data_IF_777077742085
#
_entry.id   IF_777077742085
#
_cell.length_a   1.000
_cell.length_b   1.000
_cell.length_c   1.000
_cell.angle_alpha   90.00
_cell.angle_beta   90.00
_cell.angle_gamma   90.00
#
_symmetry.space_group_name_H-M   'P 1'
#
loop_
_entity.id
_entity.type
_entity.pdbx_description
1 polymer ?
#
# COMPACT_ATOMS: atom_id res chain seq x y z
N UNK A 1 41.27 -3.43 -9.83
CA UNK A 1 39.77 -2.40 -8.84
C UNK A 1 40.80 -0.99 -7.94
N UNK A 2 39.92 0.21 -8.95
CA UNK A 2 40.45 1.47 -8.14
C UNK A 2 39.24 1.38 -7.41
N UNK A 3 39.74 1.93 -5.91
CA UNK A 3 38.70 1.93 -4.58
C UNK A 3 38.51 3.45 -5.24
N UNK A 4 36.90 3.51 -5.37
CA UNK A 4 36.02 4.87 -5.42
C UNK A 4 36.82 6.29 -4.21
N UNK A 5 36.41 7.18 -4.55
CA UNK A 5 37.45 7.83 -3.52
C UNK A 5 36.76 7.90 -2.24
N UNK A 6 37.67 8.60 -1.36
CA UNK A 6 36.67 8.03 0.06
C UNK A 6 35.68 8.70 0.36
N UNK A 7 35.07 10.11 -0.17
CA UNK A 7 34.38 11.36 0.20
C UNK A 7 32.65 10.96 -1.04
N UNK A 8 32.88 9.99 -1.65
CA UNK A 8 31.40 9.21 -2.05
C UNK A 8 30.76 8.67 -0.94
N UNK A 9 29.78 8.63 -0.94
CA UNK A 9 29.01 7.71 -0.05
C UNK A 9 28.76 6.55 -0.98
N UNK A 10 28.47 5.44 -0.52
CA UNK A 10 28.53 3.35 -0.96
C UNK A 10 27.00 3.86 -1.00
N UNK A 11 26.93 2.89 -2.37
CA UNK A 11 25.72 2.46 -2.22
C UNK A 11 24.62 2.40 -1.00
N UNK A 12 26.02 1.33 -0.15
CA UNK A 12 25.41 0.98 0.89
C UNK A 12 25.06 1.62 2.19
N UNK A 13 25.86 2.89 1.89
CA UNK A 13 25.14 4.32 2.96
C UNK A 13 24.30 4.95 2.47
N UNK A 14 24.01 5.00 1.67
CA UNK A 14 22.95 5.69 1.03
C UNK A 14 21.87 4.97 1.27
N UNK A 15 21.36 3.67 1.20
CA UNK A 15 20.80 2.62 1.26
C UNK A 15 20.47 2.47 2.87
N UNK A 16 21.33 2.29 3.88
CA UNK A 16 20.99 2.36 5.48
C UNK A 16 20.42 3.82 6.31
N UNK A 17 20.84 4.95 5.13
CA UNK A 17 20.69 6.07 5.88
C UNK A 17 19.34 6.26 5.06
N UNK A 18 18.57 5.77 4.30
CA UNK A 18 17.12 5.84 3.74
C UNK A 18 16.35 4.69 4.16
N UNK A 19 16.51 3.83 4.20
CA UNK A 19 16.16 2.51 4.37
C UNK A 19 14.96 2.35 5.45
N UNK A 20 14.68 3.27 6.63
CA UNK A 20 13.86 3.30 7.55
C UNK A 20 12.66 3.81 7.10
N UNK A 21 13.03 4.98 6.07
CA UNK A 21 11.95 5.92 5.31
C UNK A 21 11.29 5.03 4.03
N UNK A 22 12.23 4.45 3.13
CA UNK A 22 11.52 3.16 2.49
C UNK A 22 10.38 2.13 3.22
N UNK A 23 10.70 2.12 4.04
CA UNK A 23 10.19 0.76 5.04
C UNK A 23 8.73 0.90 5.67
N UNK A 24 8.87 2.42 5.60
CA UNK A 24 6.96 3.22 6.13
C UNK A 24 6.76 3.00 4.89
N UNK A 25 7.07 4.06 3.68
CA UNK A 25 6.59 4.05 2.20
C UNK A 25 5.70 2.37 1.98
N UNK A 26 7.08 1.36 2.01
CA UNK A 26 6.17 0.06 1.83
C UNK A 26 5.07 -0.26 2.60
N UNK A 27 5.39 -0.09 3.98
CA UNK A 27 3.93 -0.47 5.13
C UNK A 27 2.93 0.99 4.35
N UNK A 28 2.67 1.52 3.91
CA UNK A 28 1.93 2.42 3.32
C UNK A 28 0.91 1.44 2.10
N UNK A 29 1.92 1.25 1.09
CA UNK A 29 1.89 0.19 -0.19
C UNK A 29 1.07 -0.84 0.38
N UNK A 30 1.53 -1.30 1.56
CA UNK A 30 0.48 -2.12 2.05
C UNK A 30 -0.83 -2.32 2.80
N UNK A 31 -0.65 -0.99 3.46
CA UNK A 31 -1.89 -0.32 3.76
C UNK A 31 -3.16 -0.40 2.46
N UNK A 32 -2.70 0.36 1.42
CA UNK A 32 -3.16 0.29 0.09
C UNK A 32 -3.92 -1.09 -0.27
N UNK A 33 -2.93 -1.95 -0.10
CA UNK A 33 -3.28 -3.43 -0.65
C UNK A 33 -4.59 -4.15 0.19
N UNK A 34 -4.31 -4.00 1.71
CA UNK A 34 -5.43 -4.29 2.44
C UNK A 34 -6.56 -3.61 2.63
N UNK A 35 -6.60 -2.21 2.44
CA UNK A 35 -7.71 -1.50 1.47
C UNK A 35 -8.43 -2.03 0.75
N UNK A 36 -7.95 -2.34 -0.78
CA UNK A 36 -8.17 -3.16 -1.51
C UNK A 36 -8.67 -4.47 -1.48
N UNK A 37 -8.03 -5.31 -0.67
CA UNK A 37 -9.09 -6.16 -0.43
C UNK A 37 -10.12 -6.27 0.04
N UNK A 38 -10.38 -5.04 1.18
CA UNK A 38 -11.49 -5.30 1.85
C UNK A 38 -12.66 -4.24 0.88
N UNK A 39 -12.05 -3.68 0.15
CA UNK A 39 -13.29 -3.14 -0.60
C UNK A 39 -13.73 -4.23 -1.58
N UNK A 40 -12.96 -5.10 -2.07
CA UNK A 40 -13.64 -6.00 -2.98
C UNK A 40 -14.11 -7.37 -2.06
N UNK A 41 -13.75 -7.52 -1.05
CA UNK A 41 -14.76 -8.42 -0.16
C UNK A 41 -16.38 -7.63 0.30
N UNK A 42 -16.13 -6.34 0.08
CA UNK A 42 -17.41 -5.69 0.66
C UNK A 42 -18.04 -5.72 -0.76
N UNK A 43 -17.54 -5.33 -2.25
CA UNK A 43 -18.15 -5.39 -3.19
C UNK A 43 -18.99 -7.08 -3.26
N UNK A 44 -18.60 -8.01 -2.65
CA UNK A 44 -18.90 -9.19 -2.94
C UNK A 44 -20.09 -9.36 -2.24
N UNK A 45 -19.85 -8.81 -1.21
CA UNK A 45 -21.40 -9.06 0.32
C UNK A 45 -22.12 -7.69 -0.79
N UNK A 46 -21.60 -6.34 -1.33
CA UNK A 46 -22.93 -5.96 -1.64
C UNK A 46 -24.00 -6.33 -2.97
N UNK A 47 -22.85 -7.11 -3.89
CA UNK A 47 -23.52 -7.63 -4.45
C UNK A 47 -24.58 -8.54 -4.50
N UNK A 48 -24.59 -9.03 -3.21
CA UNK A 48 -25.38 -10.40 -2.50
C UNK A 48 -26.10 -10.17 -1.60
N UNK A 49 -26.22 -9.29 -1.16
CA UNK A 49 -26.92 -8.52 0.21
C UNK A 49 -27.88 -7.28 -0.44
N UNK A 50 -27.79 -6.87 -1.70
CA UNK A 50 -28.15 -5.16 -2.20
C UNK A 50 -29.67 -5.25 -2.11
N UNK A 51 -30.20 -4.84 -1.86
CA UNK A 51 -32.01 -4.98 -1.92
C UNK A 51 -32.90 -4.21 -2.99
N UNK A 52 -31.45 -3.42 -3.70
CA UNK A 52 -32.24 -3.00 -5.18
C UNK A 52 -31.05 -2.86 -6.13
N UNK A 53 -31.77 -2.35 -7.33
CA UNK A 53 -30.69 -2.86 -8.00
C UNK A 53 -29.44 -1.69 -7.88
N UNK A 54 -29.48 -0.48 -7.63
CA UNK A 54 -28.46 0.10 -7.17
C UNK A 54 -27.26 -0.22 -6.35
N UNK A 55 -27.93 -1.12 -5.17
CA UNK A 55 -26.91 -1.65 -4.39
C UNK A 55 -26.50 -3.15 -5.00
N UNK A 56 -26.53 -4.01 -5.53
CA UNK A 56 -26.67 -4.81 -6.18
C UNK A 56 -25.77 -4.71 -7.35
N UNK A 57 -25.44 -3.76 -8.14
CA UNK A 57 -24.58 -3.53 -9.27
C UNK A 57 -23.99 -2.62 -9.55
N UNK A 58 -24.36 -1.34 -9.06
CA UNK A 58 -23.27 0.04 -8.91
C UNK A 58 -22.97 0.21 -7.86
N UNK A 59 -23.15 0.04 -6.71
CA UNK A 59 -21.75 -0.39 -5.37
C UNK A 59 -20.76 -1.04 -5.45
N UNK A 60 -21.22 -2.17 -5.87
CA UNK A 60 -20.24 -3.22 -6.26
C UNK A 60 -18.99 -3.16 -7.25
N UNK A 61 -19.92 -2.37 -8.67
CA UNK A 61 -18.89 -1.42 -9.58
C UNK A 61 -17.62 -0.47 -9.13
N UNK A 62 -18.37 0.48 -8.25
CA UNK A 62 -17.90 1.47 -7.71
C UNK A 62 -16.64 0.79 -6.50
N UNK A 63 -16.78 -0.48 -6.07
CA UNK A 63 -16.19 -1.00 -4.55
C UNK A 63 -14.69 -1.56 -5.38
N UNK A 64 -15.14 -2.16 -6.59
CA UNK A 64 -14.14 -2.90 -7.72
C UNK A 64 -13.52 -2.07 -8.14
N UNK A 65 -14.11 -1.25 -8.50
CA UNK A 65 -13.02 0.23 -9.42
C UNK A 65 -12.34 1.00 -8.16
N UNK A 66 -12.69 1.06 -7.16
CA UNK A 66 -11.94 1.42 -6.28
C UNK A 66 -10.66 0.66 -5.67
N UNK A 67 -11.09 -0.68 -4.94
CA UNK A 67 -10.33 -1.65 -4.56
C UNK A 67 -9.26 -1.71 -6.03
N UNK A 68 -9.33 -1.90 -7.59
CA UNK A 68 -8.04 -1.99 -8.28
C UNK A 68 -7.56 -1.26 -7.95
N UNK A 69 -7.82 0.31 -7.88
CA UNK A 69 -6.96 1.70 -8.17
C UNK A 69 -6.44 1.51 -6.93
N UNK A 70 -6.79 1.35 -5.51
CA UNK A 70 -5.83 1.31 -4.41
C UNK A 70 -4.99 -0.07 -4.78
N UNK A 71 -5.15 -1.31 -4.61
CA UNK A 71 -4.43 -2.32 -5.30
C UNK A 71 -3.10 -1.81 -5.90
N UNK A 72 -3.34 -0.92 -6.82
CA UNK A 72 -2.57 -0.71 -8.45
C UNK A 72 -1.71 0.60 -7.58
N UNK A 73 -2.22 1.01 -6.89
CA UNK A 73 -1.14 2.53 -5.79
C UNK A 73 -0.82 1.88 -4.98
N UNK A 74 -1.02 0.91 -4.33
CA UNK A 74 -0.36 0.46 -3.58
C UNK A 74 0.75 -0.60 -3.41
N UNK A 75 0.38 -1.32 -4.52
CA UNK A 75 1.57 -2.64 -5.62
C UNK A 75 2.98 -1.26 -5.72
N UNK A 76 2.33 0.15 -6.50
CA UNK A 76 3.52 0.73 -7.29
C UNK A 76 4.49 1.33 -5.59
N UNK A 77 3.42 1.95 -4.67
CA UNK A 77 4.40 1.89 -3.10
C UNK A 77 5.34 1.43 -2.44
N UNK A 78 4.84 0.19 -2.68
CA UNK A 78 5.60 -0.96 -2.68
C UNK A 78 6.85 -1.13 -3.11
N UNK A 79 6.37 -0.98 -4.49
CA UNK A 79 7.85 -1.13 -5.25
C UNK A 79 8.62 0.46 -5.31
N UNK A 80 8.16 1.56 -4.41
CA UNK A 80 8.87 2.51 -4.68
C UNK A 80 8.49 3.26 -6.19
N UNK A 81 7.82 3.08 -6.87
CA UNK A 81 7.56 3.81 -8.18
C UNK A 81 7.62 5.13 -7.92
N UNK A 82 7.78 5.97 -8.72
CA UNK A 82 7.31 7.60 -8.31
C UNK A 82 6.06 7.32 -9.38
N UNK A 83 5.17 6.63 -10.40
CA UNK A 83 4.26 6.95 -11.37
C UNK A 83 2.93 6.95 -9.85
N UNK A 84 3.35 6.46 -8.51
CA UNK A 84 2.28 6.26 -7.42
C UNK A 84 2.13 7.27 -6.84
N UNK A 85 3.14 8.55 -6.80
CA UNK A 85 3.44 9.70 -6.17
C UNK A 85 1.66 10.38 -6.23
N UNK A 86 1.59 11.12 -7.18
CA UNK A 86 0.49 12.04 -7.76
C UNK A 86 -1.25 10.87 -6.87
N UNK A 87 -1.27 9.87 -7.61
CA UNK A 87 -2.50 9.13 -7.23
C UNK A 87 -2.72 8.61 -5.47
N UNK A 88 -1.68 8.56 -4.98
CA UNK A 88 -1.55 8.86 -3.57
C UNK A 88 -1.68 9.35 -2.86
N UNK A 89 -1.05 10.54 -3.73
CA UNK A 89 -1.56 12.44 -3.12
C UNK A 89 -3.03 12.69 -3.32
N UNK A 90 -3.65 12.37 -4.00
CA UNK A 90 -4.59 12.94 -4.42
C UNK A 90 -5.76 12.02 -3.42
N UNK A 91 -5.63 10.50 -2.94
CA UNK A 91 -6.29 9.64 -2.38
C UNK A 91 -6.10 10.05 -0.74
N UNK A 92 -4.49 10.51 0.02
CA UNK A 92 -4.52 11.13 0.98
C UNK A 92 -4.78 12.21 0.96
N UNK A 93 -4.96 13.24 0.22
CA UNK A 93 -5.84 14.30 0.41
C UNK A 93 -7.63 14.25 1.04
N UNK A 94 -7.82 13.69 0.06
CA UNK A 94 -9.29 12.58 0.16
C UNK A 94 -9.42 12.37 1.80
N UNK A 95 -8.58 11.41 2.03
CA UNK A 95 -8.42 10.87 3.09
C UNK A 95 -8.13 11.73 4.41
N UNK A 96 -7.81 12.98 4.12
CA UNK A 96 -7.70 13.93 5.23
C UNK A 96 -8.79 14.11 6.07
N UNK A 97 -10.05 14.05 5.22
CA UNK A 97 -11.81 14.54 5.73
C UNK A 97 -11.86 13.19 6.48
N UNK A 98 -11.31 12.32 6.52
CA UNK A 98 -12.07 11.47 7.50
C UNK A 98 -11.09 11.50 8.97
N UNK A 99 -11.89 12.45 9.97
CA UNK A 99 -11.25 12.53 11.10
C UNK A 99 -11.76 11.62 11.82
N UNK A 100 -10.89 11.85 13.10
CA UNK A 100 -9.30 12.02 13.43
C UNK A 100 -8.51 11.09 12.97
N UNK A 101 -8.69 9.75 12.36
CA UNK A 101 -7.60 8.74 12.33
C UNK A 101 -7.12 8.59 10.91
N UNK A 102 -8.21 8.69 10.14
CA UNK A 102 -8.34 8.74 8.38
C UNK A 102 -7.17 10.21 8.50
N UNK A 103 -7.39 11.24 9.06
CA UNK A 103 -6.23 12.75 9.30
C UNK A 103 -4.34 12.66 9.45
N UNK A 104 -4.83 11.67 10.76
CA UNK A 104 -3.52 11.61 10.97
C UNK A 104 -2.60 10.36 9.98
N UNK A 105 -3.25 9.49 9.85
CA UNK A 105 -2.57 8.52 8.94
C UNK A 105 -2.06 9.16 7.45
N UNK A 106 -3.26 9.90 6.50
CA UNK A 106 -3.47 10.28 5.60
C UNK A 106 -2.08 11.83 5.45
N UNK A 107 -2.44 12.17 6.39
CA UNK A 107 -0.96 13.70 6.26
C UNK A 107 0.54 12.87 6.97
N UNK A 108 0.70 11.66 7.29
CA UNK A 108 1.68 10.80 7.67
C UNK A 108 2.28 10.47 6.34
N UNK A 109 1.27 9.65 5.37
CA UNK A 109 1.60 9.44 3.92
C UNK A 109 1.83 10.78 2.84
N UNK A 110 1.52 11.73 3.20
CA UNK A 110 1.79 13.22 2.18
C UNK A 110 2.98 13.38 2.82
N UNK A 111 3.50 13.63 4.17
CA UNK A 111 4.74 13.69 4.56
C UNK A 111 5.67 12.75 3.75
N UNK A 112 5.29 11.42 3.93
CA UNK A 112 6.27 10.10 3.33
C UNK A 112 6.83 10.83 2.15
N UNK A 113 5.61 10.59 1.10
CA UNK A 113 5.67 10.39 -0.27
C UNK A 113 6.42 12.33 -0.81
N UNK A 114 5.98 13.80 0.06
CA UNK A 114 6.83 14.51 -0.32
C UNK A 114 8.01 15.46 0.38
N UNK A 115 7.90 14.81 1.58
CA UNK A 115 9.37 14.74 2.16
C UNK A 115 11.03 14.77 1.26
N UNK A 116 11.67 15.82 2.22
CA UNK A 116 13.07 15.55 1.10
C UNK A 116 13.76 14.24 0.94
N UNK A 117 13.27 13.09 1.83
CA UNK A 117 13.86 12.12 2.28
C UNK A 117 12.61 11.10 0.87
N UNK A 118 11.43 11.00 0.82
CA UNK A 118 10.19 10.35 -0.07
C UNK A 118 10.74 11.00 -1.74
N UNK A 119 11.58 12.17 -2.04
CA UNK A 119 12.18 12.36 -3.08
C UNK A 119 13.01 11.79 -3.56
N UNK A 120 14.10 11.11 -2.44
CA UNK A 120 15.37 10.44 -2.56
C UNK A 120 14.86 9.06 -2.95
N UNK A 121 13.98 8.71 -2.21
CA UNK A 121 12.97 7.05 -2.15
C UNK A 121 12.95 7.04 -3.53
N UNK A 122 12.10 7.51 -4.01
CA UNK A 122 11.09 8.02 -5.29
C UNK A 122 11.89 7.93 -6.53
N UNK A 123 13.38 8.20 -6.48
CA UNK A 123 14.27 8.84 -7.30
C UNK A 123 14.85 7.79 -8.09
N UNK A 124 15.42 7.54 -9.48
CA UNK A 124 15.44 6.60 -10.05
C UNK A 124 16.86 6.44 -10.00
N UNK A 125 17.93 6.99 -9.61
CA UNK A 125 19.14 6.87 -8.64
C UNK A 125 19.17 6.21 -7.44
N UNK A 126 17.99 6.08 -6.37
CA UNK A 126 18.03 5.42 -5.68
C UNK A 126 17.38 3.64 -5.97
N UNK A 127 17.18 3.67 -7.26
CA UNK A 127 16.72 2.18 -7.81
C UNK A 127 17.50 1.32 -8.11
N UNK A 128 18.71 2.15 -8.53
CA UNK A 128 19.92 1.61 -8.86
C UNK A 128 20.81 1.17 -7.47
N UNK A 129 20.70 1.92 -6.87
CA UNK A 129 21.15 1.82 -5.13
C UNK A 129 20.53 0.66 -4.51
N UNK A 130 19.09 0.16 -4.64
CA UNK A 130 18.84 -1.03 -4.37
C UNK A 130 18.95 -1.74 -5.00
N UNK A 131 19.32 -2.12 -6.02
CA UNK A 131 19.48 -2.93 -6.72
C UNK A 131 21.36 -3.86 -6.79
N UNK A 132 21.91 -2.91 -6.35
CA UNK A 132 23.55 -2.96 -6.07
C UNK A 132 23.30 -3.46 -4.63
N UNK A 133 22.42 -3.37 -3.75
CA UNK A 133 22.14 -4.22 -2.28
C UNK A 133 21.33 -4.72 -1.85
N UNK A 134 20.86 -6.02 -2.14
CA UNK A 134 20.36 -6.85 -2.38
C UNK A 134 20.23 -7.92 -0.89
N UNK A 135 20.92 -7.24 -0.20
CA UNK A 135 21.52 -7.48 1.07
C UNK A 135 21.28 -7.53 2.30
N UNK A 136 20.58 -5.86 2.20
CA UNK A 136 19.84 -5.09 2.85
C UNK A 136 18.31 -5.09 2.56
N UNK A 137 17.93 -6.01 3.93
CA UNK A 137 16.35 -5.71 3.65
C UNK A 137 16.23 -6.02 5.07
N UNK A 138 15.06 -4.94 5.02
CA UNK A 138 14.56 -4.89 6.03
C UNK A 138 13.38 -5.40 6.56
N UNK A 139 13.39 -6.15 7.55
CA UNK A 139 12.48 -7.29 8.23
C UNK A 139 10.83 -7.07 8.40
N UNK A 140 10.52 -6.61 7.32
CA UNK A 140 8.69 -5.95 7.41
C UNK A 140 8.55 -6.77 8.12
N UNK A 141 7.78 -6.21 9.47
CA UNK A 141 7.24 -7.16 10.34
C UNK A 141 6.11 -8.17 10.34
N UNK A 142 6.28 -9.44 11.21
CA UNK A 142 5.40 -10.37 10.60
C UNK A 142 3.89 -10.16 10.47
N UNK A 143 3.44 -9.26 11.93
CA UNK A 143 2.35 -8.67 11.64
C UNK A 143 1.60 -8.43 10.87
N UNK A 144 1.88 -7.93 10.14
CA UNK A 144 1.51 -7.35 8.54
C UNK A 144 0.57 -9.06 7.31
N UNK A 145 2.06 -9.85 7.89
CA UNK A 145 1.82 -11.04 6.64
C UNK A 145 0.44 -11.70 7.75
N UNK A 146 0.12 -11.88 8.93
CA UNK A 146 -0.60 -12.55 10.05
C UNK A 146 -1.94 -11.75 9.60
N UNK A 147 -1.94 -10.63 9.82
CA UNK A 147 -2.86 -9.65 9.75
C UNK A 147 -3.68 -9.56 7.91
N UNK A 148 -2.82 -10.05 6.98
CA UNK A 148 -3.14 -10.75 5.47
C UNK A 148 -3.73 -11.55 5.95
N UNK A 149 -3.23 -12.59 6.18
CA UNK A 149 -3.72 -14.09 6.62
C UNK A 149 -4.86 -14.50 7.37
N UNK A 150 -4.98 -13.90 8.30
CA UNK A 150 -6.32 -13.23 9.25
C UNK A 150 -7.51 -12.89 8.07
N UNK A 151 -7.26 -11.58 7.49
CA UNK A 151 -8.36 -11.13 6.76
C UNK A 151 -8.53 -11.93 5.54
N UNK A 152 -7.65 -13.22 4.84
CA UNK A 152 -7.89 -14.11 4.07
C UNK A 152 -8.75 -15.22 4.07
N UNK A 153 -8.24 -15.92 5.23
CA UNK A 153 -9.23 -16.82 6.39
C UNK A 153 -10.38 -16.63 6.43
N UNK A 154 -10.94 -15.03 6.97
CA UNK A 154 -12.38 -14.27 7.15
C UNK A 154 -13.15 -14.27 5.66
N UNK A 155 -12.30 -13.98 4.93
CA UNK A 155 -12.56 -14.28 3.46
C UNK A 155 -13.30 -15.69 3.14
N UNK A 156 -12.26 -16.18 3.15
CA UNK A 156 -12.89 -17.95 3.09
C UNK A 156 -13.67 -18.39 3.83
N UNK A 157 -13.76 -18.15 5.03
CA UNK A 157 -15.43 -18.15 5.88
C UNK A 157 -16.43 -17.35 5.48
N UNK A 158 -16.35 -16.14 5.28
CA UNK A 158 -17.70 -15.42 4.99
C UNK A 158 -17.99 -16.27 3.00
N UNK A 159 -16.94 -16.48 2.62
CA UNK A 159 -17.76 -17.32 1.39
C UNK A 159 -18.20 -18.23 1.23
N UNK A 160 -17.60 -19.16 2.27
CA UNK A 160 -18.17 -20.63 2.43
C UNK A 160 -19.60 -20.32 3.05
N UNK A 161 -19.65 -19.95 4.49
CA UNK A 161 -21.45 -19.31 4.55
C UNK A 161 -22.41 -18.46 3.85
N UNK A 162 -21.34 -17.68 2.72
CA UNK A 162 -22.51 -17.34 1.54
C UNK A 162 -22.92 -18.59 0.56
N UNK A 163 -21.94 -19.34 0.13
CA UNK A 163 -22.32 -20.87 -0.36
C UNK A 163 -23.30 -21.77 0.37
N UNK A 164 -23.71 -21.83 1.57
CA UNK A 164 -24.71 -22.68 2.86
C UNK A 164 -24.97 -21.69 3.85
N UNK A 165 -26.09 -21.27 3.42
CA UNK A 165 -26.76 -19.97 3.67
C UNK A 165 -27.22 -21.11 5.42
N UNK A 166 -27.08 -20.76 6.59
CA UNK A 166 -27.74 -21.53 7.28
C UNK A 166 -29.46 -21.27 7.47
N UNK A 167 -29.87 -23.25 7.44
CA UNK A 167 -31.45 -23.24 7.45
C UNK A 167 -32.49 -22.69 7.96
#
# INVERSE_FOLDING_TARGET
METPPLDTPTAREIRVQHLTHEVSVQSIGALYILGAVISLVSAVMAATEGQDQIGRVIVPLLLVAFGGAQLWIGLKLWRLDPTAKVPATILACVGLLAFPLGTLINAYVLYLIHSAKGRVVFGADYQSVRAATPDIKYRMHWILWVGLALLIVFMIIAFINLMNPPA
#
